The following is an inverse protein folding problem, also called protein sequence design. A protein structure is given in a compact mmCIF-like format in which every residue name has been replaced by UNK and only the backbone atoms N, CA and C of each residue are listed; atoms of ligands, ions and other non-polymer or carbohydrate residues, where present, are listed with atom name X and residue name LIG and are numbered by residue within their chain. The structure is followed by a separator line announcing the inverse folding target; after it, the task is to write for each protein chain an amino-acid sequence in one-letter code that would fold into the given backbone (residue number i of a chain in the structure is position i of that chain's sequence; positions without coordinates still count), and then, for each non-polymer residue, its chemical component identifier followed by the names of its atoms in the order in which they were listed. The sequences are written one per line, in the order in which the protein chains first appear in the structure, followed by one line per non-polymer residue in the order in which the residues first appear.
data_IF_893351955530
#
_entry.id   IF_893351955530
#
_cell.length_a   1.000
_cell.length_b   1.000
_cell.length_c   1.000
_cell.angle_alpha   90.00
_cell.angle_beta   90.00
_cell.angle_gamma   90.00
#
_symmetry.space_group_name_H-M   'P 1'
#
loop_
_entity.id
_entity.type
_entity.pdbx_description
1 polymer ?
#
# COMPACT_ATOMS: atom_id res chain seq x y z
N UNK A 1 8.81 5.00 -24.82
CA UNK A 1 8.81 3.48 -24.11
C UNK A 1 7.55 3.52 -23.27
N UNK A 2 6.62 2.44 -23.16
CA UNK A 2 5.97 2.22 -22.38
C UNK A 2 6.53 1.65 -21.19
N UNK A 3 6.85 2.12 -19.61
CA UNK A 3 6.81 1.48 -18.57
C UNK A 3 6.21 0.44 -18.30
N UNK A 4 6.87 -0.86 -17.96
CA UNK A 4 6.60 -2.27 -17.71
C UNK A 4 5.75 -2.55 -16.50
N UNK A 5 4.27 -2.68 -16.57
CA UNK A 5 3.65 -3.09 -15.40
C UNK A 5 3.40 -3.74 -14.87
N UNK A 6 4.13 -4.80 -14.01
CA UNK A 6 3.30 -6.54 -13.57
C UNK A 6 1.93 -6.43 -12.89
N UNK A 7 0.99 -7.00 -13.05
CA UNK A 7 -0.03 -6.93 -12.04
C UNK A 7 -0.09 -8.28 -11.61
N UNK A 8 -0.18 -9.16 -10.71
CA UNK A 8 -0.51 -10.37 -10.51
C UNK A 8 -1.45 -10.70 -9.19
N UNK A 9 -2.37 -11.68 -9.13
CA UNK A 9 -3.36 -12.26 -8.13
C UNK A 9 -2.01 -12.19 -6.93
N UNK A 10 -2.64 -11.92 -5.64
CA UNK A 10 -2.00 -11.99 -4.44
C UNK A 10 -2.99 -12.92 -3.22
N UNK A 11 -2.39 -13.25 -2.03
CA UNK A 11 -3.45 -13.71 -1.48
C UNK A 11 -3.15 -12.70 -0.14
N UNK A 12 -4.19 -12.37 0.76
CA UNK A 12 -4.42 -11.80 2.17
C UNK A 12 -2.97 -12.15 2.76
N UNK A 13 -2.86 -11.22 3.43
CA UNK A 13 -1.51 -11.10 4.58
C UNK A 13 -2.30 -12.00 5.59
N UNK A 14 -1.47 -13.20 6.04
CA UNK A 14 -1.91 -13.95 6.96
C UNK A 14 -2.83 -13.01 8.42
N UNK A 15 -4.09 -14.13 8.60
CA UNK A 15 -4.23 -13.27 10.05
C UNK A 15 -4.83 -11.41 9.69
N UNK A 16 -5.09 -11.41 8.55
CA UNK A 16 -5.47 -9.85 8.57
C UNK A 16 -6.58 -9.41 7.57
N UNK A 17 -7.83 -8.87 7.81
CA UNK A 17 -9.35 -8.64 7.10
C UNK A 17 -8.95 -7.14 6.88
N UNK A 18 -9.59 -6.94 5.94
CA UNK A 18 -10.23 -5.35 5.26
C UNK A 18 -10.74 -4.85 5.86
N UNK A 19 -10.33 -3.96 6.98
CA UNK A 19 -10.77 -2.84 7.82
C UNK A 19 -12.23 -2.12 7.42
N UNK A 20 -13.32 -1.83 8.04
CA UNK A 20 -14.37 -1.25 7.50
C UNK A 20 -14.09 0.79 8.04
N UNK A 21 -13.42 0.71 8.92
CA UNK A 21 -12.87 2.24 9.20
C UNK A 21 -12.48 3.23 8.82
N UNK A 22 -11.83 2.97 7.99
CA UNK A 22 -10.07 3.75 7.17
C UNK A 22 -10.80 3.91 5.75
N UNK A 23 -10.07 4.61 5.31
CA UNK A 23 -10.25 4.73 3.83
C UNK A 23 -9.34 3.86 2.86
N UNK A 24 -7.87 3.95 3.58
CA UNK A 24 -6.70 3.23 3.53
C UNK A 24 -6.02 2.60 4.42
N UNK A 25 -5.38 1.42 4.77
CA UNK A 25 -5.19 0.34 5.76
C UNK A 25 -3.85 -0.21 5.19
N UNK A 26 -2.77 0.35 6.45
CA UNK A 26 -1.37 -0.20 6.02
C UNK A 26 -1.24 -0.95 6.54
N UNK A 27 -0.79 -2.61 5.94
CA UNK A 27 -0.64 -3.56 6.77
C UNK A 27 1.07 -3.74 7.03
N UNK A 28 1.00 -4.46 8.33
CA UNK A 28 2.79 -4.72 8.60
C UNK A 28 3.06 -5.91 7.51
N UNK A 29 4.66 -6.17 7.63
CA UNK A 29 5.46 -6.63 6.66
C UNK A 29 5.67 -7.95 7.31
N UNK A 30 5.25 -7.90 8.45
CA UNK A 30 5.36 -9.24 9.29
C UNK A 30 4.92 -9.02 10.60
N UNK A 31 5.12 -9.81 11.52
CA UNK A 31 4.63 -9.78 12.95
C UNK A 31 5.46 -10.11 13.51
N UNK A 32 6.31 -9.92 14.70
CA UNK A 32 6.95 -10.04 15.84
C UNK A 32 6.32 -10.36 17.11
N UNK A 33 6.21 -11.20 17.40
CA UNK A 33 5.24 -11.42 18.98
C UNK A 33 4.02 -10.92 19.17
N UNK A 34 3.28 -10.57 17.86
CA UNK A 34 2.14 -10.12 18.26
C UNK A 34 2.02 -8.42 17.89
N UNK A 35 3.17 -8.15 17.53
CA UNK A 35 3.58 -6.53 17.44
C UNK A 35 3.80 -6.62 15.75
N UNK A 36 3.06 -5.37 14.84
CA UNK A 36 2.78 -5.25 13.42
C UNK A 36 4.55 -4.47 12.58
N UNK A 37 5.56 -5.44 12.33
CA UNK A 37 6.53 -4.72 11.60
C UNK A 37 6.08 -4.34 10.48
N UNK A 38 6.64 -2.87 10.70
CA UNK A 38 5.84 -1.79 9.51
C UNK A 38 8.01 -1.50 8.88
N UNK A 39 7.96 -1.02 7.31
CA UNK A 39 9.34 -0.56 6.93
C UNK A 39 8.66 1.04 7.47
N UNK A 40 9.91 1.76 7.34
CA UNK A 40 9.58 3.44 7.55
C UNK A 40 8.62 4.04 6.45
N UNK A 41 8.92 3.53 5.23
CA UNK A 41 8.09 3.78 3.89
C UNK A 41 6.80 3.92 4.47
N UNK A 42 6.37 2.72 4.74
CA UNK A 42 5.02 2.49 5.04
C UNK A 42 4.02 3.24 6.38
N UNK A 43 4.88 4.04 6.86
CA UNK A 43 4.23 5.13 7.63
C UNK A 43 4.64 6.44 7.25
N UNK A 44 5.19 6.60 6.49
CA UNK A 44 5.61 8.22 5.64
C UNK A 44 4.14 8.09 4.34
N UNK A 45 4.59 6.75 3.76
CA UNK A 45 2.84 6.67 2.65
C UNK A 45 1.72 6.85 3.90
N UNK A 46 1.81 6.32 5.27
CA UNK A 46 0.42 6.64 6.03
C UNK A 46 0.38 8.26 5.95
N UNK A 47 1.00 9.08 6.41
CA UNK A 47 1.27 10.47 6.30
C UNK A 47 1.23 11.11 5.13
N UNK A 48 1.59 11.06 3.97
CA UNK A 48 1.43 11.28 2.60
C UNK A 48 -0.06 11.39 2.45
N UNK A 49 -0.96 10.00 2.25
CA UNK A 49 -1.90 9.62 2.08
C UNK A 49 -3.47 10.73 3.03
N UNK A 50 -2.47 10.70 4.70
CA UNK A 50 -3.51 11.89 5.58
C UNK A 50 -3.48 12.57 5.00
N UNK A 51 -2.13 13.20 4.34
CA UNK A 51 -2.10 14.80 3.98
C UNK A 51 -3.18 15.06 2.60
N UNK A 52 -3.66 14.25 2.24
CA UNK A 52 -4.98 14.13 1.00
C UNK A 52 -6.39 14.50 1.67
N UNK A 53 -6.61 14.12 3.00
CA UNK A 53 -7.27 14.31 3.61
C UNK A 53 -8.26 12.72 3.73
N UNK A 54 -7.73 11.59 3.47
CA UNK A 54 -8.12 10.41 3.60
C UNK A 54 -8.02 9.62 5.38
N UNK A 55 -8.22 9.16 5.44
CA UNK A 55 -8.01 8.10 7.29
C UNK A 55 -7.61 7.36 6.86
N UNK A 56 -5.99 7.54 6.75
CA UNK A 56 -5.08 5.78 6.44
C UNK A 56 -4.62 6.08 7.70
N UNK A 57 -4.40 4.95 8.17
CA UNK A 57 -4.09 4.24 9.14
C UNK A 57 -3.23 3.01 9.15
N UNK A 58 -2.26 3.02 9.95
CA UNK A 58 -1.77 1.03 10.20
C UNK A 58 -2.58 0.62 11.00
N UNK A 59 -2.90 -0.83 10.78
CA UNK A 59 -3.46 -1.89 11.17
C UNK A 59 -3.50 -2.48 12.41
N UNK A 60 -2.01 -1.83 12.95
CA UNK A 60 -2.33 -1.99 14.39
C UNK A 60 -2.03 -0.27 15.07
N UNK A 61 -2.47 -0.09 16.62
CA UNK A 61 -2.29 0.17 17.03
C UNK A 61 -0.93 0.97 17.14
N UNK A 62 -0.47 2.08 17.08
CA UNK A 62 1.04 2.85 17.25
C UNK A 62 1.68 2.55 18.43
N UNK A 63 1.24 1.97 19.54
CA UNK A 63 2.05 1.12 20.59
C UNK A 63 2.71 -0.19 20.41
N UNK A 64 1.46 -0.80 19.29
CA UNK A 64 1.93 -2.34 18.86
C UNK A 64 2.87 -2.33 17.43
N UNK A 65 3.39 -1.07 16.78
CA UNK A 65 3.95 -1.34 15.76
C UNK A 65 5.63 -1.32 16.50
N UNK A 66 6.47 -2.12 15.30
CA UNK A 66 7.71 -2.33 15.56
C UNK A 66 7.75 -1.42 14.18
N UNK A 67 9.20 -0.69 14.08
CA UNK A 67 9.78 -0.34 12.77
C UNK A 67 10.79 -1.35 12.61
N UNK A 68 10.86 -1.78 11.01
CA UNK A 68 11.91 -2.55 10.87
C UNK A 68 13.27 -1.25 10.80
N UNK A 69 14.31 -2.14 12.00
CA UNK A 69 15.49 -1.53 11.16
C UNK A 69 16.35 -1.60 10.44
N UNK A 70 16.35 -2.69 9.32
CA UNK A 70 16.91 -2.97 8.20
C UNK A 70 16.40 -1.93 7.43
N UNK A 71 17.61 -0.71 7.28
CA UNK A 71 18.12 -0.11 6.07
C UNK A 71 18.06 -0.89 4.89
N UNK A 72 17.33 -1.09 4.07
CA UNK A 72 17.18 -1.24 2.71
C UNK A 72 18.39 -0.64 2.10
N UNK A 73 19.49 -1.25 1.39
CA UNK A 73 20.10 -0.48 0.47
C UNK A 73 20.00 0.41 -0.43
N UNK A 74 19.83 1.61 -0.08
CA UNK A 74 19.77 3.20 -1.33
C UNK A 74 20.20 2.98 -2.42
N UNK A 75 19.91 1.45 -3.17
CA UNK A 75 19.92 1.74 -4.71
C UNK A 75 18.37 1.43 -4.92
N UNK A 76 17.91 2.69 -5.65
CA UNK A 76 16.71 2.60 -6.03
C UNK A 76 15.74 2.21 -4.49
N UNK A 77 15.34 2.74 -3.60
CA UNK A 77 13.75 2.85 -3.09
C UNK A 77 12.48 2.60 -3.93
N UNK A 78 12.71 1.04 -3.78
CA UNK A 78 11.18 1.02 -3.88
C UNK A 78 10.50 1.05 -2.89
N UNK A 79 9.14 1.64 -3.03
CA UNK A 79 8.30 1.52 -2.00
C UNK A 79 7.81 0.06 -2.00
N UNK A 80 7.62 -0.62 -1.17
CA UNK A 80 7.33 -1.73 -0.69
C UNK A 80 6.01 -1.99 0.09
N UNK A 81 4.60 -2.05 0.03
CA UNK A 81 3.50 -1.90 1.26
C UNK A 81 2.81 -2.75 0.28
N UNK A 82 1.48 -3.15 1.99
CA UNK A 82 0.64 -3.87 1.43
C UNK A 82 -0.45 -3.30 2.25
N UNK A 83 -1.22 -2.73 1.66
CA UNK A 83 -2.82 -1.73 1.27
C UNK A 83 -4.17 -2.69 1.21
N UNK A 84 -5.11 -1.84 2.66
CA UNK A 84 -5.96 -2.54 2.39
C UNK A 84 -7.01 -1.30 2.07
N UNK A 85 -8.01 -1.01 0.65
CA UNK A 85 -8.34 -0.18 0.25
C UNK A 85 -10.09 0.06 0.43
N UNK A 86 -10.99 0.54 1.10
CA UNK A 86 -12.16 0.37 1.00
C UNK A 86 -13.27 1.61 0.50
N UNK A 87 -12.31 2.44 0.03
CA UNK A 87 -13.08 3.79 -0.09
C UNK A 87 -12.56 4.98 -1.58
N UNK A 88 -13.31 5.15 -2.31
CA UNK A 88 -12.83 5.67 -3.78
C UNK A 88 -12.40 7.05 -3.15
N UNK A 89 -12.22 7.19 -1.89
CA UNK A 89 -11.46 8.55 -1.93
C UNK A 89 -9.62 8.08 -1.40
N UNK A 90 -9.41 6.04 -0.63
CA UNK A 90 -8.26 5.85 -0.37
C UNK A 90 -7.96 5.76 -2.13
N UNK A 91 -8.55 5.25 -2.64
CA UNK A 91 -8.04 4.91 -4.53
C UNK A 91 -7.62 5.99 -5.08
N UNK A 92 -8.28 7.28 -5.12
CA UNK A 92 -7.79 8.36 -5.67
C UNK A 92 -6.37 9.29 -4.63
N UNK A 93 -6.50 8.85 -3.32
CA UNK A 93 -5.52 9.54 -2.62
C UNK A 93 -3.95 8.33 -2.81
N UNK A 94 -4.33 7.08 -3.58
CA UNK A 94 -3.16 6.50 -3.80
C UNK A 94 -2.74 7.08 -4.81
N UNK A 95 -3.37 6.82 -5.77
CA UNK A 95 -2.60 7.53 -7.15
C UNK A 95 -2.37 8.59 -7.40
N UNK A 96 -2.95 9.81 -6.26
CA UNK A 96 -2.47 10.90 -6.21
C UNK A 96 -0.54 11.25 -5.49
N UNK A 97 -0.79 9.92 -4.57
CA UNK A 97 0.50 10.47 -3.87
C UNK A 97 1.86 9.16 -4.77
N UNK A 98 1.43 8.30 -5.75
CA UNK A 98 2.20 7.92 -7.12
C UNK A 98 2.49 8.79 -7.79
N UNK A 99 1.52 9.88 -7.90
CA UNK A 99 1.52 10.84 -9.50
C UNK A 99 2.69 11.66 -8.75
N UNK A 100 3.28 11.89 -7.14
CA UNK A 100 3.84 12.81 -7.19
C UNK A 100 5.26 12.43 -6.83
N UNK A 101 5.37 11.19 -7.00
CA UNK A 101 6.78 10.23 -6.56
C UNK A 101 7.65 10.73 -8.21
N UNK A 102 9.00 10.80 -8.36
CA UNK A 102 9.59 10.77 -9.61
C UNK A 102 9.24 9.52 -10.22
N UNK A 103 9.23 9.70 -11.67
CA UNK A 103 8.88 9.01 -12.91
C UNK A 103 9.88 7.48 -12.81
N UNK A 104 11.37 7.51 -12.29
CA UNK A 104 12.55 6.85 -11.94
C UNK A 104 11.72 5.78 -10.65
N UNK A 105 11.31 6.22 -9.97
CA UNK A 105 10.68 5.55 -8.50
C UNK A 105 9.56 4.22 -8.94
N UNK A 106 10.37 3.64 -8.17
CA UNK A 106 9.74 2.19 -8.42
C UNK A 106 8.94 1.58 -7.09
N UNK A 107 7.30 1.12 -7.47
CA UNK A 107 6.32 0.97 -6.07
C UNK A 107 6.51 -0.52 -6.61
N UNK A 108 6.21 -1.84 -5.16
CA UNK A 108 5.42 -2.85 -5.32
C UNK A 108 4.26 -2.82 -4.34
N UNK A 109 3.38 -3.18 -4.88
CA UNK A 109 2.11 -2.72 -3.50
C UNK A 109 1.36 -4.14 -3.76
N UNK A 110 1.14 -4.57 -2.24
CA UNK A 110 -0.10 -5.44 -2.60
C UNK A 110 -1.34 -4.76 -2.39
N UNK A 111 -2.45 -4.63 -2.65
CA UNK A 111 -3.68 -4.27 -2.47
C UNK A 111 -4.60 -4.99 -2.53
N UNK A 112 -5.82 -4.80 -1.33
CA UNK A 112 -6.53 -5.40 -1.04
C UNK A 112 -7.76 -4.40 -1.32
N UNK A 113 -9.09 -4.88 -1.80
CA UNK A 113 -10.24 -4.02 -1.89
C UNK A 113 -11.20 -5.19 -1.78
N UNK A 114 -12.78 -5.18 -1.24
CA UNK A 114 -14.21 -6.27 -1.35
C UNK A 114 -14.55 -5.36 -2.89
N UNK A 115 -14.62 -6.42 -3.81
CA UNK A 115 -15.53 -6.47 -4.75
C UNK A 115 -17.37 -6.95 -4.60
N UNK A 116 -17.80 -6.62 -4.35
CA UNK A 116 -18.84 -6.76 -3.87
C UNK A 116 -18.90 -7.52 -2.38
N UNK A 117 -19.17 -9.09 -2.15
CA UNK A 117 -19.00 -9.35 -0.95
C UNK A 117 -17.81 -10.77 -1.01
N UNK A 118 -16.43 -10.47 -2.33
CA UNK A 118 -15.27 -11.06 -2.17
C UNK A 118 -14.37 -10.10 -1.78
N UNK A 119 -13.40 -10.87 -0.69
CA UNK A 119 -12.31 -9.98 -0.92
C UNK A 119 -11.57 -10.19 -2.03
N UNK A 120 -10.82 -9.58 -2.64
CA UNK A 120 -9.66 -9.74 -3.28
C UNK A 120 -8.34 -8.42 -3.13
N UNK A 121 -7.30 -9.72 -3.52
CA UNK A 121 -6.00 -9.07 -3.25
C UNK A 121 -5.01 -9.32 -4.75
N UNK A 122 -4.44 -7.91 -5.14
CA UNK A 122 -3.55 -7.88 -6.06
C UNK A 122 -2.12 -7.63 -5.71
N UNK A 123 -0.80 -7.70 -6.42
CA UNK A 123 0.16 -7.26 -6.71
C UNK A 123 0.61 -6.70 -7.68
N UNK A 124 0.83 -5.26 -7.55
CA UNK A 124 1.75 -4.29 -8.59
C UNK A 124 2.73 -3.90 -8.52
N UNK A 125 3.25 -4.06 -9.48
CA UNK A 125 4.92 -4.02 -9.42
C UNK A 125 5.16 -3.05 -10.92
N UNK A 126 6.10 -1.94 -10.95
CA UNK A 126 6.23 -1.31 -11.66
C UNK A 126 6.66 0.58 -11.82
N UNK A 127 6.73 1.28 -12.23
CA UNK A 127 7.14 3.14 -11.92
C UNK A 127 6.09 3.29 -11.38
N UNK A 128 6.03 4.11 -10.38
CA UNK A 128 5.13 4.99 -9.76
C UNK A 128 4.07 5.02 -10.67
N UNK A 129 4.44 6.16 -11.57
CA UNK A 129 3.35 6.89 -12.73
C UNK A 129 2.56 5.90 -13.39
N UNK A 130 3.13 4.90 -13.76
CA UNK A 130 2.91 3.77 -14.60
C UNK A 130 2.11 2.61 -13.43
N UNK A 131 2.25 2.49 -12.19
CA UNK A 131 1.14 2.39 -11.51
C UNK A 131 0.49 2.70 -11.18
N UNK A 132 0.19 3.48 -10.73
CA UNK A 132 -0.91 4.96 -10.70
C UNK A 132 -2.10 4.66 -12.00
N UNK A 133 -1.38 4.59 -13.32
CA UNK A 133 -2.59 4.34 -14.17
C UNK A 133 -2.67 2.95 -14.18
N UNK A 134 -2.27 1.86 -14.01
CA UNK A 134 -2.78 0.78 -13.96
C UNK A 134 -3.95 0.26 -13.00
N UNK A 135 -4.03 1.07 -11.22
CA UNK A 135 -4.68 1.08 -10.62
C UNK A 135 -5.95 1.81 -11.21
N UNK A 136 -6.31 2.62 -11.90
CA UNK A 136 -7.11 3.27 -12.37
C UNK A 136 -7.91 2.59 -13.35
N UNK A 137 -7.61 1.25 -13.93
CA UNK A 137 -8.08 0.16 -14.61
C UNK A 137 -8.58 -0.58 -13.63
N UNK A 138 -8.45 -0.47 -12.70
CA UNK A 138 -9.08 -1.96 -12.05
C UNK A 138 -10.52 -1.98 -11.51
N UNK A 139 -11.15 -3.68 -11.68
CA UNK A 139 -12.18 -2.94 -11.48
C UNK A 139 -12.38 -3.10 -9.71
N UNK A 140 -13.32 -1.94 -9.49
CA UNK A 140 -13.75 -1.10 -7.77
C UNK A 140 -14.86 -0.92 -7.85
#
# INVERSE_FOLDING_TARGET
MTALVTISDAEAPQGVRLPTESDVTIYPESLNNGRGVYAPSALDLADELSGTGVVARPWHELADCEISSEREPVTAAILSVVLGIVSSAGWEAIKRVLRRRSRDDRVSLTIGWRDGTAERWIRVDGPADAVAEAIDRLPR
#
